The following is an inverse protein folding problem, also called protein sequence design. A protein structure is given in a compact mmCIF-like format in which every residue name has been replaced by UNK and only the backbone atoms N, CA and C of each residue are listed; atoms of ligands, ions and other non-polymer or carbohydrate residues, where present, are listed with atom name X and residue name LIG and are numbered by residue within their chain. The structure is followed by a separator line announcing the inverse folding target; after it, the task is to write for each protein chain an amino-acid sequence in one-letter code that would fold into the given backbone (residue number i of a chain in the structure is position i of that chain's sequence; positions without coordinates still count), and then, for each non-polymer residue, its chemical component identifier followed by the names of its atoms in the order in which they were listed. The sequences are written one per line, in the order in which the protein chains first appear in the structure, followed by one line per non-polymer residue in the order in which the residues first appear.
data_IF_896394100723
#
_entry.id   IF_896394100723
#
_cell.length_a   1.000
_cell.length_b   1.000
_cell.length_c   1.000
_cell.angle_alpha   90.00
_cell.angle_beta   90.00
_cell.angle_gamma   90.00
#
_symmetry.space_group_name_H-M   'P 1'
#
loop_
_entity.id
_entity.type
_entity.pdbx_description
1 polymer ?
#
# COMPACT_ATOMS: atom_id res chain seq x y z
N UNK A 1 -12.93 -18.66 -14.84
CA UNK A 1 -12.95 -18.78 -13.43
C UNK A 1 -14.08 -17.81 -12.61
N UNK A 2 -14.74 -18.26 -11.49
CA UNK A 2 -15.14 -17.43 -11.16
C UNK A 2 -14.63 -16.51 -10.40
N UNK A 3 -14.95 -15.24 -10.75
CA UNK A 3 -13.74 -13.96 -10.20
C UNK A 3 -13.73 -14.01 -8.93
N UNK A 4 -12.80 -13.72 -8.00
CA UNK A 4 -12.06 -14.30 -6.93
C UNK A 4 -12.43 -13.20 -5.61
N UNK A 5 -13.41 -12.03 -6.33
CA UNK A 5 -13.86 -10.89 -5.41
C UNK A 5 -15.13 -11.18 -4.73
N UNK A 6 -15.25 -10.95 -3.52
CA UNK A 6 -16.13 -11.22 -2.33
C UNK A 6 -17.26 -10.77 -2.74
N UNK A 7 -17.23 -9.53 -2.97
CA UNK A 7 -18.66 -8.90 -3.32
C UNK A 7 -19.37 -9.35 -4.72
N UNK A 8 -18.58 -9.89 -5.27
CA UNK A 8 -19.16 -10.56 -6.49
C UNK A 8 -20.03 -11.25 -6.70
N UNK A 9 -19.74 -12.25 -4.84
CA UNK A 9 -20.71 -13.80 -4.98
C UNK A 9 -22.36 -12.94 -4.30
N UNK A 10 -23.05 -13.61 -4.48
CA UNK A 10 -24.56 -13.51 -4.03
C UNK A 10 -24.89 -14.06 -2.58
N UNK A 11 -25.48 -13.08 -1.52
CA UNK A 11 -25.35 -13.55 -0.14
C UNK A 11 -25.21 -15.23 0.41
N UNK A 12 -26.23 -16.00 -0.47
CA UNK A 12 -26.20 -17.58 -0.16
C UNK A 12 -24.98 -18.34 -0.89
N UNK A 13 -24.27 -17.64 -1.47
CA UNK A 13 -22.82 -18.33 -1.99
C UNK A 13 -21.95 -18.38 -1.08
N UNK A 14 -22.17 -17.08 -0.25
CA UNK A 14 -20.51 -16.62 0.51
C UNK A 14 -20.57 -17.66 1.65
N UNK A 15 -21.37 -18.46 2.52
CA UNK A 15 -21.64 -19.32 3.00
C UNK A 15 -20.99 -20.62 2.42
N UNK A 16 -20.96 -20.83 1.06
CA UNK A 16 -20.61 -22.41 0.65
C UNK A 16 -19.27 -21.95 -0.17
N UNK A 17 -19.12 -20.73 -0.41
CA UNK A 17 -17.59 -20.50 -1.21
C UNK A 17 -16.47 -20.31 -0.04
N UNK A 18 -17.03 -19.64 1.11
CA UNK A 18 -15.69 -19.04 2.27
C UNK A 18 -15.80 -20.73 2.97
N UNK A 19 -14.28 -20.58 3.76
CA UNK A 19 -14.31 -22.00 4.54
C UNK A 19 -13.09 -21.33 5.69
N UNK A 20 -12.28 -22.31 6.75
CA UNK A 20 -11.99 -21.95 7.56
C UNK A 20 -10.24 -21.82 6.93
N UNK A 21 -10.05 -22.16 6.03
CA UNK A 21 -8.82 -22.11 5.11
C UNK A 21 -8.64 -20.81 4.13
N UNK A 22 -9.69 -20.36 3.77
CA UNK A 22 -9.75 -19.61 3.06
C UNK A 22 -8.65 -18.05 3.78
N UNK A 23 -8.56 -17.24 2.75
CA UNK A 23 -7.42 -16.35 3.15
C UNK A 23 -8.46 -14.49 2.62
N UNK A 24 -8.78 -13.62 3.02
CA UNK A 24 -9.50 -12.85 2.33
C UNK A 24 -8.10 -12.02 2.07
N UNK A 25 -7.88 -11.34 1.11
CA UNK A 25 -6.98 -9.70 0.60
C UNK A 25 -7.68 -8.45 1.13
N UNK A 26 -7.90 -7.45 1.70
CA UNK A 26 -8.25 -5.97 2.35
C UNK A 26 -6.99 -5.38 1.55
N UNK A 27 -7.40 -4.84 -0.18
CA UNK A 27 -6.48 -3.67 -0.51
C UNK A 27 -6.46 -2.67 0.41
N UNK A 28 -5.36 -1.78 0.83
CA UNK A 28 -5.77 -0.59 1.31
C UNK A 28 -4.70 0.48 0.65
N UNK A 29 -5.02 1.65 -0.03
CA UNK A 29 -4.76 2.61 -0.45
C UNK A 29 -4.63 3.40 -0.10
N UNK A 30 -4.24 5.01 -0.53
CA UNK A 30 -4.87 6.35 -0.15
C UNK A 30 -4.61 7.11 -1.12
N UNK A 31 -5.50 8.59 -1.35
CA UNK A 31 -5.80 9.27 -2.03
C UNK A 31 -4.95 10.92 -1.69
N UNK A 32 -3.39 10.59 -2.27
CA UNK A 32 -2.48 11.50 -1.98
C UNK A 32 -1.81 12.60 -3.02
N UNK A 33 -1.24 13.37 -2.37
CA UNK A 33 0.37 13.89 -3.78
C UNK A 33 1.18 12.50 -3.80
N UNK A 34 1.54 13.03 -5.15
CA UNK A 34 2.91 12.26 -4.96
C UNK A 34 3.88 13.03 -6.05
N UNK A 35 3.80 14.28 -5.79
CA UNK A 35 4.87 15.22 -6.75
C UNK A 35 4.15 15.95 -7.43
N UNK A 36 4.34 16.36 -8.54
CA UNK A 36 4.04 16.74 -10.08
C UNK A 36 3.60 16.10 -11.36
N UNK A 37 4.16 14.90 -11.34
CA UNK A 37 4.02 14.22 -12.16
C UNK A 37 2.93 13.03 -12.11
N UNK A 38 2.34 12.53 -10.93
CA UNK A 38 2.01 11.16 -10.60
C UNK A 38 0.59 11.61 -9.90
N UNK A 39 -0.80 10.91 -10.32
CA UNK A 39 -2.19 11.10 -9.77
C UNK A 39 -2.02 10.89 -8.89
N UNK A 40 -2.84 11.60 -8.00
CA UNK A 40 -3.16 11.60 -6.52
C UNK A 40 -3.74 9.82 -6.14
N UNK A 41 -3.95 9.10 -6.97
CA UNK A 41 -4.68 7.95 -6.75
C UNK A 41 -3.02 7.18 -6.75
N UNK A 42 -2.39 7.27 -7.00
CA UNK A 42 -1.07 6.30 -6.84
C UNK A 42 -1.12 5.36 -5.93
N UNK A 43 -1.02 5.29 -4.74
CA UNK A 43 -1.43 3.95 -3.78
C UNK A 43 -2.87 3.23 -3.81
N UNK A 44 -3.72 3.31 -4.37
CA UNK A 44 -4.59 2.73 -4.48
C UNK A 44 -4.48 2.07 -5.74
N UNK A 45 -4.37 2.75 -7.11
CA UNK A 45 -4.22 2.03 -8.62
C UNK A 45 -2.96 0.84 -8.11
N UNK A 46 -1.87 1.17 -7.44
CA UNK A 46 -0.48 0.00 -7.20
C UNK A 46 -1.30 -0.64 -6.23
N UNK A 47 -2.00 -1.06 -5.09
CA UNK A 47 -2.23 -2.18 -4.04
C UNK A 47 -3.81 -2.68 -4.77
N UNK A 48 -4.10 -1.87 -5.47
CA UNK A 48 -5.46 -2.78 -6.10
C UNK A 48 -4.69 -3.92 -7.41
N UNK A 49 -4.06 -3.23 -8.72
CA UNK A 49 -3.84 -3.70 -9.21
C UNK A 49 -3.06 -4.76 -9.16
N UNK A 50 -2.16 -4.65 -7.96
CA UNK A 50 -1.55 -6.21 -7.44
C UNK A 50 -2.26 -6.94 -6.94
N UNK A 51 -3.19 -7.00 -5.66
CA UNK A 51 -4.28 -7.51 -5.14
C UNK A 51 -4.84 -8.41 -6.47
N UNK A 52 -5.35 -7.48 -7.28
CA UNK A 52 -5.94 -8.14 -8.65
C UNK A 52 -5.34 -9.23 -9.38
N UNK A 53 -3.82 -9.03 -9.42
CA UNK A 53 -3.38 -10.06 -10.12
C UNK A 53 -2.65 -10.85 -8.79
N UNK A 54 -2.59 -10.99 -8.00
CA UNK A 54 -1.61 -12.36 -6.93
C UNK A 54 -2.65 -12.88 -6.63
N UNK A 55 -4.10 -12.32 -6.20
CA UNK A 55 -4.69 -13.62 -5.93
C UNK A 55 -5.22 -14.58 -6.62
N UNK A 56 -5.55 -14.60 -7.92
CA UNK A 56 -5.51 -15.31 -9.25
C UNK A 56 -4.17 -16.67 -8.80
N UNK A 57 -2.90 -15.85 -8.58
CA UNK A 57 -1.98 -16.60 -8.63
C UNK A 57 -2.17 -17.31 -8.06
N UNK A 58 -2.11 -16.90 -6.35
CA UNK A 58 -2.49 -17.62 -4.69
C UNK A 58 -3.44 -18.68 -5.05
N UNK A 59 -3.87 -18.38 -5.72
CA UNK A 59 -5.25 -19.66 -5.80
C UNK A 59 -4.81 -21.17 -6.88
N UNK A 60 -4.45 -20.36 -8.23
CA UNK A 60 -3.28 -21.07 -8.55
C UNK A 60 -2.48 -21.81 -7.77
N UNK A 61 -2.00 -21.61 -7.11
CA UNK A 61 -1.03 -22.24 -5.76
C UNK A 61 -2.07 -22.98 -4.87
N UNK A 62 -2.98 -22.84 -4.94
CA UNK A 62 -3.78 -24.14 -4.12
C UNK A 62 -3.96 -23.15 -2.47
N UNK A 63 -3.98 -21.65 -2.90
CA UNK A 63 -4.24 -20.78 -1.54
C UNK A 63 -6.06 -20.18 -2.28
N UNK A 64 -7.38 -20.90 -1.35
CA UNK A 64 -8.40 -20.01 -1.00
C UNK A 64 -8.41 -18.76 -0.88
N UNK A 65 -7.95 -17.84 -1.67
CA UNK A 65 -7.80 -16.41 -1.44
C UNK A 65 -9.65 -15.83 -1.67
N UNK A 66 -9.13 -14.83 -1.18
CA UNK A 66 -10.41 -13.96 -2.47
C UNK A 66 -10.52 -12.28 -1.46
N UNK A 67 -11.07 -11.29 -2.65
CA UNK A 67 -10.78 -9.94 -2.59
C UNK A 67 -11.84 -9.38 -2.09
N UNK A 68 -11.23 -8.49 -0.86
CA UNK A 68 -12.34 -7.72 -0.80
C UNK A 68 -12.06 -6.16 -0.94
N UNK A 69 -13.18 -5.63 -1.70
CA UNK A 69 -13.31 -3.85 -2.14
C UNK A 69 -11.98 -3.23 -1.09
N UNK A 70 -11.46 -2.88 -2.33
CA UNK A 70 -10.11 -1.78 -1.70
C UNK A 70 -11.11 -0.54 -0.81
N UNK A 71 -9.84 -0.23 0.35
CA UNK A 71 -9.94 0.92 1.75
C UNK A 71 -9.44 1.99 0.48
N UNK A 72 -10.29 2.53 -0.71
CA UNK A 72 -9.65 3.81 -0.89
C UNK A 72 -9.31 4.85 -0.53
N UNK A 73 -9.46 5.69 0.91
CA UNK A 73 -9.20 6.54 1.78
C UNK A 73 -8.65 5.81 2.72
N UNK A 74 -7.48 6.05 3.51
CA UNK A 74 -7.03 5.68 4.76
C UNK A 74 -6.38 6.94 5.48
N UNK A 75 -5.34 6.45 5.95
CA UNK A 75 -4.88 7.53 7.33
C UNK A 75 -3.34 8.02 6.64
N UNK A 76 -3.45 9.23 5.47
CA UNK A 76 -2.70 9.76 5.17
C UNK A 76 -2.72 11.40 5.82
N UNK A 77 -2.72 11.50 6.88
CA UNK A 77 -2.57 12.84 7.33
C UNK A 77 -1.28 13.81 7.01
N UNK A 78 0.16 13.09 7.02
CA UNK A 78 1.39 13.63 6.47
C UNK A 78 1.47 13.97 5.13
N UNK A 79 0.37 13.85 4.04
CA UNK A 79 0.06 14.87 2.94
C UNK A 79 -0.89 15.89 3.10
N UNK A 80 -1.79 16.23 4.63
CA UNK A 80 -3.14 16.87 4.72
C UNK A 80 -2.91 17.92 4.54
N UNK A 81 -1.71 19.09 4.67
CA UNK A 81 -1.44 19.96 3.80
C UNK A 81 -1.51 20.32 2.52
N UNK A 82 -1.09 19.33 1.57
CA UNK A 82 -1.91 19.57 0.30
C UNK A 82 -3.55 19.28 -0.41
N UNK A 83 -4.02 20.35 -1.38
CA UNK A 83 -5.11 20.41 -1.59
C UNK A 83 -5.11 18.94 -2.37
N UNK A 84 -6.41 18.06 -2.44
CA UNK A 84 -7.03 17.06 -3.12
C UNK A 84 -6.84 15.56 -1.88
N UNK A 85 -5.83 15.91 -1.14
CA UNK A 85 -5.54 14.54 0.07
C UNK A 85 -7.02 14.42 0.36
N UNK A 86 -7.55 12.80 0.85
CA UNK A 86 -8.53 12.56 1.74
C UNK A 86 -7.92 11.65 1.96
N UNK A 87 -8.41 12.00 3.71
CA UNK A 87 -7.60 11.42 4.62
C UNK A 87 -8.59 10.86 5.83
N UNK A 88 -7.85 9.52 6.64
CA UNK A 88 -8.71 9.39 8.17
C UNK A 88 -7.65 9.56 8.96
N UNK A 89 -8.16 10.26 10.23
CA UNK A 89 -7.58 10.19 11.38
C UNK A 89 -7.16 8.53 12.18
N UNK A 90 -6.38 8.18 12.60
CA UNK A 90 -5.86 6.84 13.18
C UNK A 90 -6.79 6.32 13.48
N UNK A 91 -7.41 7.59 14.29
CA UNK A 91 -8.69 6.53 15.60
C UNK A 91 -9.87 5.96 14.35
N UNK A 92 -10.32 6.89 13.60
CA UNK A 92 -11.31 6.80 12.32
C UNK A 92 -11.01 5.31 11.58
N UNK A 93 -9.44 5.13 11.08
CA UNK A 93 -8.90 4.06 10.53
C UNK A 93 -9.23 2.88 11.51
N UNK A 94 -8.60 3.26 12.24
CA UNK A 94 -8.69 2.01 13.54
C UNK A 94 -10.15 1.40 13.43
N UNK A 95 -10.60 1.99 13.75
CA UNK A 95 -12.74 1.95 14.19
C UNK A 95 -12.98 0.99 12.40
N UNK A 96 -12.59 1.84 11.16
CA UNK A 96 -13.07 1.22 10.18
C UNK A 96 -12.44 -0.44 10.07
N UNK A 97 -11.10 -0.15 10.41
CA UNK A 97 -10.22 -2.14 10.37
C UNK A 97 -10.96 -2.72 11.38
N UNK A 98 -11.43 -2.64 12.65
CA UNK A 98 -11.61 -3.25 13.75
C UNK A 98 -13.65 -4.01 13.15
N UNK A 99 -14.03 -2.92 12.36
CA UNK A 99 -15.19 -3.22 11.94
C UNK A 99 -15.22 -4.13 10.84
N UNK A 100 -13.96 -4.01 9.63
CA UNK A 100 -13.83 -5.20 9.30
C UNK A 100 -13.35 -6.55 9.80
N UNK A 101 -12.27 -6.56 10.87
CA UNK A 101 -12.25 -7.54 11.52
C UNK A 101 -13.48 -8.36 12.16
N UNK A 102 -14.61 -7.89 12.52
CA UNK A 102 -15.70 -8.09 13.05
C UNK A 102 -16.48 -8.61 12.01
N UNK A 103 -16.93 -8.06 10.68
CA UNK A 103 -16.60 -8.56 10.01
C UNK A 103 -16.40 -10.08 9.25
N UNK A 104 -15.31 -9.99 9.13
CA UNK A 104 -14.61 -11.14 8.89
C UNK A 104 -14.76 -11.99 9.51
N UNK A 105 -14.62 -11.98 11.04
CA UNK A 105 -14.98 -12.98 12.16
C UNK A 105 -16.27 -13.65 12.07
N UNK A 106 -17.61 -12.78 11.60
CA UNK A 106 -18.47 -13.55 11.64
C UNK A 106 -18.85 -14.08 10.61
N UNK A 107 -18.13 -14.93 9.08
CA UNK A 107 -17.98 -15.80 8.52
C UNK A 107 -17.41 -16.50 9.09
N UNK A 108 -17.30 -17.98 8.25
CA UNK A 108 -15.54 -18.96 8.41
C UNK A 108 -14.20 -18.81 8.42
N UNK A 109 -14.16 -17.94 7.57
CA UNK A 109 -12.66 -16.91 7.64
C UNK A 109 -12.19 -17.30 8.41
N UNK A 110 -10.50 -17.00 8.62
CA UNK A 110 -9.91 -17.30 10.26
C UNK A 110 -8.69 -15.97 9.85
N UNK A 111 -8.06 -15.98 8.53
CA UNK A 111 -7.04 -14.95 7.72
C UNK A 111 -7.67 -13.97 7.09
N UNK A 112 -7.02 -12.83 7.15
CA UNK A 112 -6.89 -11.60 6.77
C UNK A 112 -5.93 -11.25 6.70
N UNK A 113 -5.30 -10.43 5.29
CA UNK A 113 -4.14 -9.97 4.70
C UNK A 113 -4.52 -8.92 4.31
N UNK A 114 -4.04 -7.64 5.20
CA UNK A 114 -4.04 -6.32 4.50
C UNK A 114 -2.64 -5.79 3.40
N UNK A 115 -2.84 -5.63 2.09
CA UNK A 115 -2.13 -5.60 1.38
C UNK A 115 -2.12 -4.06 1.22
N UNK A 116 -1.15 -3.45 1.61
CA UNK A 116 -1.01 -1.60 1.85
C UNK A 116 0.24 -0.93 1.10
N UNK A 117 -0.70 -0.27 0.29
CA UNK A 117 -0.03 0.40 -0.82
C UNK A 117 0.45 2.04 -0.08
N UNK A 118 -0.16 2.19 0.84
CA UNK A 118 0.29 3.69 1.39
C UNK A 118 1.56 3.22 2.75
N UNK A 119 2.68 4.15 2.58
CA UNK A 119 3.70 3.83 3.57
C UNK A 119 3.12 4.11 4.86
N UNK A 120 2.32 5.45 5.07
CA UNK A 120 1.82 5.86 6.15
C UNK A 120 1.01 5.12 7.48
N UNK A 121 0.06 3.83 6.47
CA UNK A 121 -0.85 2.92 7.67
C UNK A 121 0.07 1.91 7.83
N UNK A 122 1.59 1.45 8.01
CA UNK A 122 2.16 0.74 8.22
C UNK A 122 2.25 -0.19 9.68
N UNK A 123 2.63 1.27 10.47
CA UNK A 123 2.41 1.21 11.72
C UNK A 123 1.13 1.22 12.71
N UNK A 124 0.14 1.52 12.10
CA UNK A 124 -1.19 2.11 12.08
C UNK A 124 -2.22 0.12 11.94
N UNK A 125 -1.75 -0.70 10.86
CA UNK A 125 -2.05 -1.98 10.50
C UNK A 125 -0.75 -2.93 11.45
N UNK A 126 0.06 -2.54 11.35
CA UNK A 126 0.80 -3.77 12.52
C UNK A 126 0.67 -3.37 14.01
N UNK A 127 -0.29 -2.42 14.49
CA UNK A 127 -0.75 -2.41 15.75
C UNK A 127 -1.85 -3.08 15.57
N UNK A 128 -3.16 -2.85 14.83
CA UNK A 128 -4.38 -3.40 14.22
C UNK A 128 -4.25 -4.93 14.02
N UNK A 129 -3.22 -5.50 13.80
CA UNK A 129 -3.07 -6.80 13.58
C UNK A 129 -3.45 -7.68 14.78
N UNK A 130 -2.84 -6.79 15.81
CA UNK A 130 -2.42 -7.37 17.68
C UNK A 130 -4.07 -7.13 18.19
N UNK A 131 -4.47 -6.09 17.08
CA UNK A 131 -6.22 -5.68 18.40
C UNK A 131 -7.07 -6.74 18.09
N UNK A 132 -6.87 -6.89 16.44
CA UNK A 132 -7.84 -7.87 15.87
C UNK A 132 -7.97 -9.69 16.24
N UNK A 133 -6.38 -10.07 16.27
CA UNK A 133 -6.02 -11.07 16.83
C UNK A 133 -6.84 -11.27 18.44
N UNK A 134 -6.99 -10.36 19.73
CA UNK A 134 -6.95 -10.01 20.98
C UNK A 134 -8.64 -10.23 20.77
N UNK A 135 -9.40 -9.44 20.24
CA UNK A 135 -10.74 -9.14 19.97
C UNK A 135 -11.32 -10.43 19.18
N UNK A 136 -11.45 -11.09 18.48
CA UNK A 136 -11.60 -11.64 17.01
C UNK A 136 -11.25 -13.22 16.84
N UNK A 137 -9.93 -13.51 17.21
CA UNK A 137 -9.24 -14.74 17.43
C UNK A 137 -8.30 -14.66 15.59
N UNK A 138 -8.55 -13.37 14.83
CA UNK A 138 -8.21 -13.50 13.75
C UNK A 138 -6.62 -14.04 13.99
N UNK A 139 -6.30 -14.68 12.73
CA UNK A 139 -4.98 -14.61 12.02
C UNK A 139 -5.18 -13.50 11.37
N UNK A 140 -4.03 -12.11 11.35
CA UNK A 140 -4.08 -11.15 10.17
C UNK A 140 -2.65 -10.89 10.04
N UNK A 141 -2.48 -10.40 8.85
CA UNK A 141 -1.19 -10.40 8.20
C UNK A 141 -0.83 -8.83 7.52
N UNK A 142 0.46 -8.53 7.45
CA UNK A 142 0.63 -6.56 6.79
C UNK A 142 1.76 -7.14 6.05
N UNK A 143 0.77 -6.99 4.47
CA UNK A 143 2.05 -7.24 3.22
C UNK A 143 1.76 -5.75 2.62
N UNK A 144 2.79 -5.76 1.59
CA UNK A 144 3.03 -4.12 0.46
C UNK A 144 3.17 -4.82 -0.97
N UNK A 145 3.10 -4.39 -1.90
CA UNK A 145 3.48 -4.49 -3.00
C UNK A 145 5.05 -4.56 -3.02
N UNK A 146 5.60 -3.27 -2.39
CA UNK A 146 6.86 -3.48 -2.68
C UNK A 146 7.09 -3.18 -1.04
N UNK A 147 8.46 -3.44 -0.18
CA UNK A 147 8.23 -3.02 1.17
C UNK A 147 9.03 -1.27 1.12
N UNK A 148 8.57 -0.58 1.94
CA UNK A 148 8.79 0.92 1.82
C UNK A 148 10.08 1.11 2.59
N UNK A 149 11.10 2.09 2.08
CA UNK A 149 12.29 2.31 2.30
C UNK A 149 12.54 2.73 3.82
N UNK A 150 11.71 3.74 4.39
CA UNK A 150 11.63 4.00 5.55
C UNK A 150 11.31 2.75 6.60
N UNK A 151 10.65 1.51 6.63
CA UNK A 151 10.73 0.62 6.83
C UNK A 151 11.39 -1.11 6.53
N UNK A 152 12.52 -0.33 5.79
CA UNK A 152 13.42 -1.45 5.72
C UNK A 152 13.54 -2.24 4.56
N UNK A 153 12.66 -1.72 3.48
CA UNK A 153 12.79 -1.51 2.22
C UNK A 153 14.00 -1.03 1.46
N UNK A 154 14.22 -0.96 0.01
CA UNK A 154 15.00 -1.04 -0.84
C UNK A 154 14.35 0.91 -1.72
N UNK A 155 15.19 1.31 -2.13
CA UNK A 155 14.90 2.14 -3.26
C UNK A 155 16.11 2.39 -3.69
N UNK A 156 15.74 3.72 -5.37
CA UNK A 156 16.76 3.32 -6.12
C UNK A 156 18.11 3.62 -5.60
N UNK A 157 19.16 3.14 -6.31
CA UNK A 157 20.82 3.69 -5.97
C UNK A 157 20.93 5.24 -6.15
N UNK A 158 19.83 5.96 -6.98
CA UNK A 158 20.29 7.74 -6.96
C UNK A 158 19.41 8.09 -5.69
N UNK A 159 18.56 7.53 -5.24
CA UNK A 159 17.49 8.09 -4.12
C UNK A 159 18.09 7.91 -2.64
N UNK A 160 19.46 7.31 -2.41
CA UNK A 160 20.32 6.88 -1.59
C UNK A 160 19.47 6.02 -0.33
N UNK A 161 18.04 5.19 -0.42
CA UNK A 161 17.81 4.56 0.80
C UNK A 161 16.67 5.64 0.67
N UNK A 162 16.33 6.75 0.20
CA UNK A 162 15.43 7.81 1.16
C UNK A 162 14.01 8.29 0.03
N UNK A 163 14.10 6.86 -1.40
CA UNK A 163 13.09 7.09 -2.12
C UNK A 163 11.74 6.33 -1.29
N UNK A 164 11.09 7.21 -0.59
CA UNK A 164 9.87 6.81 0.05
C UNK A 164 8.73 7.22 -0.31
N UNK A 165 8.51 8.29 -1.59
CA UNK A 165 7.00 8.58 -1.92
C UNK A 165 7.10 9.69 -2.90
N UNK A 166 6.16 9.11 -3.94
CA UNK A 166 6.34 9.79 -5.82
C UNK A 166 7.50 9.60 -6.28
N UNK A 167 8.44 8.56 -5.91
CA UNK A 167 9.94 8.22 -5.88
C UNK A 167 10.16 7.57 -7.52
N UNK A 168 11.22 6.50 -7.61
CA UNK A 168 11.60 5.82 -8.58
C UNK A 168 10.77 4.91 -9.13
N UNK A 169 10.03 3.82 -8.08
CA UNK A 169 9.74 2.26 -7.44
C UNK A 169 7.79 2.60 -8.23
N UNK A 170 7.29 4.11 -7.40
CA UNK A 170 5.92 3.87 -7.70
C UNK A 170 5.83 4.98 -8.91
N UNK A 171 6.77 5.59 -9.43
CA UNK A 171 6.53 6.52 -10.54
C UNK A 171 6.71 5.08 -11.67
N UNK A 172 7.63 4.27 -11.87
CA UNK A 172 8.00 3.01 -12.92
C UNK A 172 6.56 2.32 -12.79
N UNK A 173 6.22 1.94 -11.64
CA UNK A 173 5.10 1.29 -11.45
C UNK A 173 3.69 1.89 -12.46
N UNK A 174 3.29 3.28 -11.77
CA UNK A 174 2.62 3.84 -12.13
C UNK A 174 2.50 4.02 -13.89
N UNK A 175 3.62 4.41 -14.34
CA UNK A 175 3.90 3.92 -16.23
C UNK A 175 3.67 2.93 -16.70
N UNK A 176 4.01 1.93 -15.78
CA UNK A 176 3.49 0.42 -16.48
C UNK A 176 1.87 0.24 -16.27
N UNK A 177 1.02 0.60 -15.20
CA UNK A 177 -0.07 0.16 -14.89
C UNK A 177 -1.20 1.53 -15.78
N UNK A 178 -0.77 2.52 -15.21
CA UNK A 178 -1.68 3.87 -15.76
C UNK A 178 -0.64 5.22 -16.59
N UNK A 179 -0.22 4.42 -17.24
CA UNK A 179 0.69 5.77 -18.14
C UNK A 179 0.14 6.68 -18.77
N UNK A 180 -1.40 6.60 -18.71
CA UNK A 180 -2.34 7.92 -18.99
C UNK A 180 -2.18 9.15 -17.93
N UNK A 181 -2.02 9.04 -17.19
CA UNK A 181 -2.27 9.53 -15.50
C UNK A 181 -0.72 10.36 -15.13
N UNK A 182 0.49 9.81 -16.04
CA UNK A 182 1.92 10.18 -15.67
C UNK A 182 2.30 11.05 -16.47
N UNK A 183 2.89 12.35 -15.98
CA UNK A 183 3.33 13.34 -16.95
C UNK A 183 4.84 13.55 -16.58
N UNK A 184 5.88 12.68 -17.04
CA UNK A 184 6.95 12.26 -16.89
C UNK A 184 7.65 13.91 -17.19
N UNK A 185 7.36 14.78 -18.33
CA UNK A 185 7.68 16.26 -17.91
C UNK A 185 8.11 17.67 -16.93
N UNK A 186 7.19 16.63 -16.04
CA UNK A 186 7.23 16.88 -14.50
C UNK A 186 8.09 16.60 -13.31
N UNK A 187 8.64 15.16 -13.82
CA UNK A 187 9.38 14.65 -12.76
C UNK A 187 10.41 15.56 -12.43
N UNK A 188 10.19 15.44 -11.11
CA UNK A 188 11.92 16.32 -10.11
C UNK A 188 12.44 15.54 -9.91
N UNK A 189 13.36 15.49 -9.88
CA UNK A 189 14.49 14.89 -8.56
C UNK A 189 14.17 15.82 -6.99
N UNK A 190 13.68 15.05 -6.05
CA UNK A 190 13.62 15.54 -4.43
C UNK A 190 14.52 14.79 -3.70
N UNK A 191 15.72 14.63 -3.68
CA UNK A 191 15.77 13.69 -2.43
C UNK A 191 16.52 14.42 -1.15
N UNK A 192 16.24 14.07 -0.02
CA UNK A 192 16.97 14.86 0.94
C UNK A 192 18.26 14.42 1.55
N UNK A 193 19.09 14.91 0.98
CA UNK A 193 20.45 14.12 0.93
C UNK A 193 20.94 14.53 2.54
N UNK A 194 20.72 15.79 2.88
CA UNK A 194 21.09 16.38 4.19
C UNK A 194 20.63 15.83 5.62
N UNK A 195 19.81 14.23 4.89
CA UNK A 195 19.54 13.20 5.95
C UNK A 195 20.37 12.47 5.65
N UNK A 196 21.31 11.94 4.96
CA UNK A 196 21.80 11.16 4.33
C UNK A 196 23.12 10.90 4.93
N UNK A 197 23.82 12.04 5.10
CA UNK A 197 24.80 12.10 6.56
C UNK A 197 24.70 11.72 7.95
N UNK A 198 23.12 11.65 7.97
CA UNK A 198 22.76 11.59 9.33
C UNK A 198 22.60 10.11 9.73
N UNK A 199 23.86 9.56 10.65
CA UNK A 199 24.08 8.31 10.56
C UNK A 199 23.25 7.21 11.72
N UNK A 200 22.46 8.68 12.51
CA UNK A 200 21.99 7.98 13.99
C UNK A 200 20.21 8.30 13.55
N UNK A 201 19.91 9.02 12.48
CA UNK A 201 18.49 9.89 12.87
C UNK A 201 18.06 9.42 10.85
N UNK A 202 17.66 8.52 10.08
CA UNK A 202 16.89 8.64 9.16
C UNK A 202 16.15 7.43 8.89
N UNK A 203 15.68 7.68 7.67
CA UNK A 203 14.60 6.81 7.02
C UNK A 203 15.42 5.43 6.94
N UNK A 204 14.33 3.81 7.50
CA UNK A 204 14.75 3.02 7.72
C UNK A 204 15.94 2.12 8.67
N UNK A 205 16.51 3.44 9.77
CA UNK A 205 17.12 3.18 10.68
C UNK A 205 16.47 2.77 11.55
N UNK A 206 17.42 2.56 13.00
CA UNK A 206 16.88 1.94 14.33
C UNK A 206 16.31 2.92 14.63
N UNK A 207 17.02 4.56 14.65
CA UNK A 207 15.70 5.94 15.33
C UNK A 207 15.03 6.58 14.11
N UNK A 208 14.05 5.77 14.30
CA UNK A 208 12.95 6.76 13.84
C UNK A 208 12.52 8.01 13.84
N UNK A 209 11.84 9.19 13.09
CA UNK A 209 11.18 10.30 13.46
C UNK A 209 9.94 10.02 12.69
N UNK A 210 9.05 11.09 13.03
CA UNK A 210 7.79 11.71 12.97
C UNK A 210 8.23 13.32 11.39
N UNK A 211 7.72 12.70 10.78
CA UNK A 211 7.92 13.41 9.52
C UNK A 211 6.37 13.79 8.55
N UNK A 212 6.79 15.43 8.15
CA UNK A 212 5.12 14.99 7.07
C UNK A 212 5.84 15.35 5.93
N UNK A 213 5.39 15.21 4.71
CA UNK A 213 5.62 15.04 3.31
C UNK A 213 6.13 16.54 2.54
N UNK A 214 5.49 17.60 3.29
CA UNK A 214 6.26 18.97 3.14
C UNK A 214 7.30 18.97 4.18
N UNK A 215 7.92 18.44 4.87
CA UNK A 215 9.42 18.56 5.27
C UNK A 215 10.69 18.49 4.71
N UNK A 216 10.32 18.14 3.60
CA UNK A 216 11.83 17.73 2.00
C UNK A 216 11.49 18.04 1.02
N UNK A 217 10.35 19.51 0.77
CA UNK A 217 10.12 20.54 -0.55
C UNK A 217 8.67 20.59 -0.51
N UNK A 218 8.58 21.45 -1.52
CA UNK A 218 7.16 22.16 -2.05
C UNK A 218 5.95 21.22 -2.21
N UNK A 219 6.86 20.51 -3.22
CA UNK A 219 6.00 19.25 -4.18
C UNK A 219 5.79 18.27 -3.20
N UNK A 220 5.91 17.78 -1.72
CA UNK A 220 5.55 16.73 -1.04
C UNK A 220 6.12 15.43 -1.17
N UNK A 221 6.54 14.87 -3.18
CA UNK A 221 7.85 13.63 -3.02
C UNK A 221 9.02 13.55 -2.62
N UNK A 222 9.24 12.23 -2.44
CA UNK A 222 11.08 12.38 -1.80
C UNK A 222 11.44 11.13 -2.43
N UNK A 223 12.10 11.41 -3.58
CA UNK A 223 12.84 10.33 -4.14
C UNK A 223 13.46 11.02 -5.61
N UNK A 224 13.79 10.24 -6.63
CA UNK A 224 14.26 10.87 -7.61
C UNK A 224 13.65 9.72 -9.10
N UNK A 225 12.32 10.24 -9.63
CA UNK A 225 11.64 9.96 -10.53
C UNK A 225 12.40 9.93 -11.55
N UNK A 226 13.18 10.79 -12.25
CA UNK A 226 13.33 11.27 -13.19
C UNK A 226 14.30 10.02 -14.49
N UNK A 227 14.20 9.08 -13.88
CA UNK A 227 14.85 7.48 -14.06
C UNK A 227 13.50 6.57 -14.52
N UNK A 228 12.96 7.06 -14.32
CA UNK A 228 11.62 5.98 -14.08
C UNK A 228 11.44 5.50 -15.22
N UNK A 229 10.93 3.69 -15.38
CA UNK A 229 10.51 3.57 -16.89
C UNK A 229 9.31 2.60 -16.71
N UNK A 230 8.41 2.40 -17.66
CA UNK A 230 7.55 1.47 -17.83
C UNK A 230 8.10 0.32 -17.67
N UNK A 231 8.97 -0.32 -18.20
CA UNK A 231 9.42 -1.97 -18.20
C UNK A 231 10.38 -2.05 -16.95
N UNK A 232 10.79 -1.16 -15.85
CA UNK A 232 10.90 -0.78 -14.52
C UNK A 232 10.08 -1.41 -14.28
N UNK A 233 8.46 -0.74 -13.69
CA UNK A 233 7.37 -0.97 -13.22
C UNK A 233 7.06 -2.26 -13.54
N UNK A 234 6.57 -2.70 -14.53
CA UNK A 234 6.52 -4.17 -15.25
C UNK A 234 7.18 -5.46 -14.68
N UNK A 235 8.99 -4.81 -14.05
CA UNK A 235 9.20 -5.72 -13.20
C UNK A 235 8.92 -5.60 -11.57
N UNK A 236 8.59 -4.65 -11.17
CA UNK A 236 8.39 -4.28 -10.24
C UNK A 236 6.85 -4.67 -9.73
N UNK A 237 5.91 -4.51 -10.69
CA UNK A 237 4.31 -5.27 -10.64
C UNK A 237 4.61 -6.88 -10.51
N UNK A 238 5.61 -7.56 -11.49
CA UNK A 238 5.36 -8.93 -11.21
C UNK A 238 6.26 -9.81 -10.08
N UNK A 239 7.23 -8.74 -9.60
CA UNK A 239 7.73 -9.12 -8.58
C UNK A 239 7.21 -8.96 -7.27
N UNK A 240 5.92 -8.17 -7.33
CA UNK A 240 4.75 -8.07 -6.17
C UNK A 240 3.89 -9.03 -6.14
N UNK A 241 3.57 -9.42 -7.40
CA UNK A 241 2.83 -10.50 -7.61
C UNK A 241 3.32 -11.88 -7.29
N UNK A 242 4.35 -12.30 -7.14
CA UNK A 242 5.45 -13.61 -6.96
C UNK A 242 5.39 -13.54 -5.57
N UNK A 243 5.70 -12.55 -4.87
CA UNK A 243 6.34 -12.65 -3.76
C UNK A 243 5.37 -13.28 -2.38
#
# INVERSE_FOLDING_TARGET
MSSRHLSHLRGPEVAKALTKASVLVQPLGAIEQHGPHLPLITDLAVAEAVAEAAVPVAVERGVDAWLLPPLAYTKSNEHAWNPGTIWMSARTMLSVIEDLGRCVAATPVRKLVFLNGHGGNSALVAMANRELRLQFGLETFLAHPSMPADQGGGSAPSELGMGIHGGSEETSLMLHLRPDLVDMTKAVRAVPEHLAENKMVRFGGSVQFGWLSNDFGDHGHIGDPTGATAEAGARLFAGAVES
#
